data_IF_007614458217
#
_entry.id   IF_007614458217
#
_cell.length_a   1.000
_cell.length_b   1.000
_cell.length_c   1.000
_cell.angle_alpha   90.00
_cell.angle_beta   90.00
_cell.angle_gamma   90.00
#
_symmetry.space_group_name_H-M   'P 1'
#
loop_
_entity.id
_entity.type
_entity.pdbx_description
1 polymer ?
#
# COMPACT_ATOMS: atom_id res chain seq x y z
N UNK A 1 7.61 -8.60 -11.21
CA UNK A 1 7.55 -7.42 -12.05
C UNK A 1 5.59 -7.53 -13.08
N UNK A 2 5.61 -8.69 -14.03
CA UNK A 2 4.95 -8.55 -14.94
C UNK A 2 3.71 -8.12 -14.30
N UNK A 3 3.36 -9.13 -13.08
CA UNK A 3 1.78 -9.52 -12.63
C UNK A 3 1.83 -7.85 -11.96
N UNK A 4 2.61 -7.18 -11.28
CA UNK A 4 2.41 -5.74 -10.56
C UNK A 4 1.98 -4.82 -12.29
N UNK A 5 2.21 -5.00 -13.09
CA UNK A 5 2.14 -4.19 -14.65
C UNK A 5 0.67 -4.31 -15.18
N UNK A 6 0.99 -6.03 -15.25
CA UNK A 6 -1.19 -6.41 -15.40
C UNK A 6 -1.86 -6.07 -14.43
N UNK A 7 -1.45 -5.89 -12.95
CA UNK A 7 -2.47 -5.47 -12.19
C UNK A 7 -3.24 -3.96 -12.45
N UNK A 8 -1.74 -3.11 -12.78
CA UNK A 8 -1.78 -1.76 -12.19
C UNK A 8 -2.43 -1.21 -13.42
N UNK A 9 -2.18 -1.95 -14.82
CA UNK A 9 -2.88 -1.40 -16.38
C UNK A 9 -4.59 -1.33 -16.24
N UNK A 10 -4.87 -2.81 -15.61
CA UNK A 10 -6.21 -3.16 -15.49
C UNK A 10 -7.19 -2.35 -14.33
N UNK A 11 -6.42 -1.87 -13.91
CA UNK A 11 -7.18 -1.20 -11.89
C UNK A 11 -8.11 -0.20 -12.16
N UNK A 12 -8.24 0.56 -13.27
CA UNK A 12 -8.81 1.97 -13.14
C UNK A 12 -10.30 0.74 -13.93
N UNK A 13 -10.37 0.27 -15.12
CA UNK A 13 -11.15 -0.48 -15.33
C UNK A 13 -11.95 -1.18 -14.57
N UNK A 14 -11.30 -2.02 -13.97
CA UNK A 14 -11.74 -2.42 -12.31
C UNK A 14 -12.69 -1.91 -11.52
N UNK A 15 -11.92 -0.32 -11.14
CA UNK A 15 -12.76 0.36 -10.05
C UNK A 15 -14.04 0.73 -10.82
N UNK A 16 -13.98 0.78 -12.03
CA UNK A 16 -15.34 1.44 -12.85
C UNK A 16 -16.61 0.08 -12.97
N UNK A 17 -15.63 -1.15 -12.78
CA UNK A 17 -16.51 -2.59 -12.80
C UNK A 17 -17.27 -2.35 -11.12
N UNK A 18 -16.62 -2.27 -10.46
CA UNK A 18 -16.51 -1.82 -8.95
C UNK A 18 -18.14 -1.40 -8.05
N UNK A 19 -17.87 -0.20 -9.03
CA UNK A 19 -19.40 0.71 -8.97
C UNK A 19 -20.70 0.11 -9.00
N UNK A 20 -21.25 0.62 -7.38
CA UNK A 20 -22.78 0.87 -7.48
C UNK A 20 -23.32 1.80 -7.40
N UNK A 21 -24.24 1.97 -8.12
CA UNK A 21 -25.02 3.38 -8.46
C UNK A 21 -26.30 3.34 -7.74
N UNK A 22 -27.12 2.22 -7.31
CA UNK A 22 -28.25 2.14 -6.50
C UNK A 22 -28.16 2.99 -5.43
N UNK A 23 -27.16 3.72 -4.12
CA UNK A 23 -27.08 4.68 -3.02
C UNK A 23 -26.95 6.15 -3.93
N UNK A 24 -27.79 6.95 -3.09
CA UNK A 24 -27.44 8.43 -3.07
C UNK A 24 -26.27 8.83 -3.42
N UNK A 25 -24.52 8.59 -3.38
CA UNK A 25 -23.49 8.66 -3.81
C UNK A 25 -23.06 7.15 -4.39
N UNK A 26 -22.28 7.34 -5.16
CA UNK A 26 -21.33 5.99 -5.49
C UNK A 26 -20.31 5.39 -5.17
N UNK A 27 -20.90 3.98 -4.48
CA UNK A 27 -20.06 2.99 -3.77
C UNK A 27 -19.23 2.04 -4.67
N UNK A 28 -18.35 1.87 -4.14
CA UNK A 28 -17.00 0.47 -4.65
C UNK A 28 -17.04 -0.59 -3.90
N UNK A 29 -17.38 -2.15 -4.55
CA UNK A 29 -17.22 -3.11 -3.66
C UNK A 29 -16.33 -3.81 -4.40
N UNK A 30 -15.80 -4.77 -4.13
CA UNK A 30 -14.48 -5.69 -5.13
C UNK A 30 -15.22 -6.67 -5.73
N UNK A 31 -14.83 -6.93 -6.83
CA UNK A 31 -15.59 -8.29 -7.58
C UNK A 31 -14.84 -9.38 -7.00
N UNK A 32 -15.13 -10.59 -6.56
CA UNK A 32 -14.25 -11.61 -5.81
C UNK A 32 -13.32 -12.47 -6.68
N UNK A 33 -14.54 -12.43 -7.98
CA UNK A 33 -14.17 -13.67 -8.96
C UNK A 33 -13.35 -12.41 -10.18
N UNK A 34 -13.00 -11.18 -10.41
CA UNK A 34 -12.76 -10.43 -11.07
C UNK A 34 -11.29 -10.89 -11.29
N UNK A 35 -10.48 -10.94 -12.40
CA UNK A 35 -9.09 -11.28 -12.91
C UNK A 35 -8.65 -10.55 -12.00
N UNK A 36 -8.49 -9.13 -11.97
CA UNK A 36 -7.80 -8.13 -11.02
C UNK A 36 -7.92 -8.35 -9.71
N UNK A 37 -8.91 -8.53 -9.37
CA UNK A 37 -9.12 -9.30 -8.21
C UNK A 37 -8.02 -10.45 -7.70
N UNK A 38 -8.28 -11.21 -8.08
CA UNK A 38 -7.58 -12.84 -8.07
C UNK A 38 -5.99 -12.52 -8.38
N UNK A 39 -6.00 -11.88 -9.42
CA UNK A 39 -4.11 -11.44 -9.50
C UNK A 39 -3.42 -10.52 -8.17
N UNK A 40 -4.10 -9.93 -7.49
CA UNK A 40 -3.14 -9.23 -6.52
C UNK A 40 -3.66 -10.50 -5.56
N UNK A 41 -4.69 -10.88 -5.12
CA UNK A 41 -5.20 -11.53 -3.80
C UNK A 41 -3.96 -12.95 -4.15
N UNK A 42 -4.02 -13.65 -5.00
CA UNK A 42 -4.06 -15.24 -5.28
C UNK A 42 -2.28 -15.19 -6.12
N UNK A 43 -2.19 -14.70 -7.41
CA UNK A 43 -0.87 -14.62 -8.15
C UNK A 43 0.35 -13.66 -7.80
N UNK A 44 0.34 -12.42 -7.30
CA UNK A 44 0.45 -11.32 -6.62
C UNK A 44 1.58 -11.78 -5.68
N UNK A 45 0.76 -12.52 -4.50
CA UNK A 45 0.64 -12.60 -3.50
C UNK A 45 1.65 -13.93 -3.09
N UNK A 46 1.08 -14.73 -4.01
CA UNK A 46 2.26 -16.49 -4.06
C UNK A 46 3.73 -15.73 -4.29
N UNK A 47 3.90 -14.84 -5.93
CA UNK A 47 5.10 -14.84 -6.10
C UNK A 47 5.67 -13.62 -5.14
N UNK A 48 5.68 -13.15 -4.12
CA UNK A 48 6.05 -12.84 -3.01
C UNK A 48 6.35 -13.36 -2.19
N UNK A 49 5.43 -14.40 -1.93
CA UNK A 49 5.73 -15.62 -0.67
C UNK A 49 7.25 -16.18 -1.36
N UNK A 50 7.10 -16.56 -2.82
CA UNK A 50 8.49 -17.26 -2.91
C UNK A 50 10.10 -16.87 -3.16
N UNK A 51 9.78 -15.24 -2.36
CA UNK A 51 10.90 -14.89 -2.11
C UNK A 51 11.19 -14.82 -1.25
N UNK A 52 10.15 -15.15 0.04
CA UNK A 52 10.51 -15.07 1.77
C UNK A 52 10.82 -16.24 2.08
N UNK A 53 11.50 -16.32 3.07
CA UNK A 53 11.56 -17.77 4.17
C UNK A 53 9.53 -17.62 4.49
N UNK A 54 9.01 -18.07 4.41
CA UNK A 54 7.42 -18.52 5.06
C UNK A 54 7.22 -18.87 6.44
N UNK A 55 8.63 -19.29 7.12
CA UNK A 55 8.88 -19.62 8.89
C UNK A 55 8.56 -18.11 9.29
N UNK A 56 9.54 -17.33 8.74
CA UNK A 56 9.99 -15.80 8.95
C UNK A 56 8.80 -15.22 8.71
N UNK A 57 8.39 -14.69 7.71
CA UNK A 57 7.49 -13.82 6.88
C UNK A 57 6.33 -14.45 6.63
N UNK A 58 5.30 -13.47 6.48
CA UNK A 58 4.00 -13.97 6.26
C UNK A 58 3.55 -12.39 4.94
N UNK A 59 3.18 -13.06 4.07
CA UNK A 59 2.16 -11.82 3.35
C UNK A 59 0.89 -11.85 3.11
N UNK A 60 0.75 -10.68 2.96
CA UNK A 60 -0.99 -10.45 2.68
C UNK A 60 -0.89 -9.25 1.54
N UNK A 61 -2.13 -9.60 1.26
CA UNK A 61 -2.52 -8.38 -0.28
C UNK A 61 -4.18 -8.22 -0.14
N UNK A 62 -4.64 -6.50 -0.48
CA UNK A 62 -5.85 -6.37 -0.43
C UNK A 62 -6.05 -5.35 -1.67
N UNK A 63 -7.03 -5.79 -1.98
CA UNK A 63 -8.01 -4.31 -2.84
C UNK A 63 -9.47 -3.70 -2.15
N UNK A 64 -9.60 -4.45 -0.61
CA UNK A 64 -10.42 -4.07 -0.09
C UNK A 64 -11.29 -5.17 0.17
N UNK A 65 -11.87 -5.22 1.72
CA UNK A 65 -12.56 -6.63 2.02
C UNK A 65 -14.24 -6.32 1.87
N UNK A 66 -14.97 -5.13 2.55
CA UNK A 66 -15.88 -4.97 2.67
C UNK A 66 -16.77 -3.48 1.12
N UNK A 67 -15.81 -2.67 1.35
CA UNK A 67 -15.80 -1.59 0.66
C UNK A 67 -14.38 -1.51 -0.55
N UNK A 68 -14.26 -1.40 -1.78
CA UNK A 68 -12.90 -1.27 -2.64
C UNK A 68 -12.07 -0.18 -1.68
N UNK A 69 -10.47 -0.97 -1.93
CA UNK A 69 -9.65 -0.16 -0.65
C UNK A 69 -8.98 1.09 -2.36
N UNK A 70 -9.27 2.39 -1.64
CA UNK A 70 -8.26 3.66 -2.90
C UNK A 70 -7.09 3.27 -3.11
N UNK A 71 -6.38 2.36 -1.97
CA UNK A 71 -5.07 2.30 -2.40
C UNK A 71 -5.12 0.76 -1.70
N UNK A 72 -4.80 -0.04 -2.77
CA UNK A 72 -3.89 -1.51 -3.29
C UNK A 72 -3.11 -1.58 -2.54
N UNK A 73 -3.03 -2.76 -1.77
CA UNK A 73 -1.88 -2.90 -1.01
C UNK A 73 -1.04 -4.99 -1.06
N UNK A 74 0.22 -4.37 -0.59
CA UNK A 74 0.95 -6.32 -0.33
C UNK A 74 1.89 -5.71 1.01
N UNK A 75 1.43 -6.54 2.11
CA UNK A 75 2.36 -6.62 3.42
C UNK A 75 3.27 -7.48 3.17
N UNK A 76 4.74 -7.38 3.99
CA UNK A 76 5.39 -8.48 4.44
C UNK A 76 5.64 -8.12 5.89
N UNK A 77 5.08 -9.13 6.37
CA UNK A 77 5.01 -9.05 7.99
C UNK A 77 6.36 -10.41 8.08
N UNK A 78 7.13 -9.41 9.15
CA UNK A 78 8.22 -10.90 10.25
C UNK A 78 7.31 -10.71 11.71
N UNK A 79 6.90 -12.23 11.16
CA UNK A 79 5.75 -13.25 12.43
C UNK A 79 6.25 -12.53 13.71
N UNK A 80 7.93 -12.23 14.52
CA UNK A 80 8.49 -11.83 15.21
C UNK A 80 7.93 -10.36 15.75
N UNK A 81 7.41 -9.46 14.95
CA UNK A 81 7.38 -8.47 14.78
C UNK A 81 6.02 -7.82 15.18
N UNK A 82 5.36 -8.59 14.00
CA UNK A 82 3.84 -8.44 13.83
C UNK A 82 3.40 -9.21 13.02
N UNK A 83 1.94 -9.62 13.29
CA UNK A 83 1.33 -10.33 12.07
C UNK A 83 0.23 -10.05 11.55
N UNK A 84 0.12 -8.20 11.93
CA UNK A 84 -1.48 -7.57 11.86
C UNK A 84 -0.39 -5.94 11.10
N UNK A 85 -1.41 -6.05 10.08
CA UNK A 85 -0.90 -4.67 9.30
C UNK A 85 -1.90 -3.36 10.22
N UNK A 86 -2.71 -3.98 11.20
CA UNK A 86 -3.36 -2.36 11.66
C UNK A 86 -2.50 -2.26 12.81
N UNK A 87 -0.76 -3.10 13.36
CA UNK A 87 -0.42 -2.39 14.46
C UNK A 87 0.88 -2.88 14.16
N UNK A 88 2.17 -2.54 15.17
CA UNK A 88 3.82 -2.85 14.60
C UNK A 88 4.14 -1.86 13.68
N UNK A 89 5.20 -2.70 12.98
CA UNK A 89 5.98 -2.43 11.41
C UNK A 89 5.57 -3.55 10.77
N UNK A 90 5.76 -3.17 9.32
CA UNK A 90 6.17 -3.98 8.47
C UNK A 90 6.35 -3.27 6.82
N UNK A 91 6.86 -4.39 6.12
CA UNK A 91 6.87 -4.02 4.52
C UNK A 91 5.94 -3.52 3.59
N UNK A 92 5.64 -2.64 2.90
CA UNK A 92 4.28 -2.33 2.46
C UNK A 92 4.95 -1.76 0.90
N UNK A 93 3.87 -2.51 0.21
CA UNK A 93 3.66 -2.23 -1.81
C UNK A 93 2.58 -1.22 -1.53
N UNK A 94 2.62 -0.26 -1.69
CA UNK A 94 1.42 0.63 -1.81
C UNK A 94 0.84 1.24 -2.98
N UNK A 95 0.04 0.53 -3.79
CA UNK A 95 -0.17 1.31 -5.34
C UNK A 95 -0.51 2.90 -4.73
N UNK A 96 -0.51 3.73 -5.73
CA UNK A 96 -0.82 5.11 -5.88
C UNK A 96 -2.52 4.99 -5.71
N UNK A 97 -3.63 5.53 -5.88
CA UNK A 97 -4.99 5.80 -6.08
C UNK A 97 -5.21 5.08 -7.62
N UNK A 98 -4.51 5.62 -8.78
CA UNK A 98 -4.52 5.19 -9.98
C UNK A 98 -4.07 4.18 -9.94
N UNK A 99 -3.11 3.24 -9.54
CA UNK A 99 -2.15 2.30 -9.65
C UNK A 99 -1.03 2.56 -10.51
N UNK A 100 -0.63 4.16 -11.01
CA UNK A 100 0.26 4.28 -11.65
C UNK A 100 1.38 4.13 -11.24
N UNK A 101 1.88 4.46 -9.72
CA UNK A 101 2.73 4.36 -8.88
C UNK A 101 2.43 3.17 -7.37
N UNK A 102 4.02 2.78 -7.66
CA UNK A 102 4.14 2.00 -6.30
C UNK A 102 5.03 2.32 -5.45
N UNK A 103 4.89 2.11 -4.57
CA UNK A 103 5.84 2.40 -3.39
C UNK A 103 6.52 1.37 -1.89
N UNK A 104 7.58 0.89 -2.00
CA UNK A 104 8.15 0.21 -1.49
C UNK A 104 8.13 1.05 0.37
N UNK A 105 7.99 0.77 0.99
CA UNK A 105 7.84 1.51 2.41
C UNK A 105 8.47 0.27 3.44
N UNK A 106 8.59 0.89 4.58
CA UNK A 106 8.21 0.51 6.13
C UNK A 106 7.26 1.25 6.68
N UNK A 107 5.98 0.37 7.05
CA UNK A 107 4.61 1.43 7.55
C UNK A 107 4.38 0.92 8.56
N UNK A 108 3.79 1.71 9.42
CA UNK A 108 3.45 1.70 11.09
C UNK A 108 2.21 1.26 11.13
N UNK A 109 1.66 0.74 11.22
CA UNK A 109 -0.28 0.05 11.47
C UNK A 109 -0.56 1.19 12.37
N UNK A 110 -1.70 1.90 11.45
CA UNK A 110 -2.69 3.17 11.62
C UNK A 110 -3.69 2.57 12.52
N UNK A 111 -4.41 1.75 12.68
CA UNK A 111 -5.32 1.76 13.22
C UNK A 111 -5.20 0.92 14.91
N UNK A 112 -4.09 1.28 15.58
CA UNK A 112 -3.68 1.33 16.61
C UNK A 112 -3.93 2.54 17.38
N UNK A 113 -3.43 3.42 16.40
CA UNK A 113 -3.80 4.66 16.60
C UNK A 113 -5.12 5.32 16.50
N UNK A 114 -6.05 5.35 15.88
CA UNK A 114 -7.33 5.77 15.22
C UNK A 114 -8.06 5.30 16.23
N UNK A 115 -8.05 3.82 17.11
CA UNK A 115 -8.54 3.42 18.26
C UNK A 115 -8.12 4.46 19.45
N UNK A 116 -7.06 4.47 19.79
CA UNK A 116 -6.48 5.69 20.63
C UNK A 116 -7.19 6.91 20.78
N UNK A 117 -6.99 7.50 19.26
CA UNK A 117 -7.11 9.14 19.18
C UNK A 117 -8.47 9.34 18.08
N UNK A 118 -8.80 8.66 17.80
CA UNK A 118 -10.04 8.55 16.85
C UNK A 118 -9.49 8.89 15.14
N UNK A 119 -10.57 9.23 14.61
CA UNK A 119 -10.59 9.10 13.09
C UNK A 119 -10.43 10.79 12.73
N UNK A 120 -9.25 11.30 12.67
CA UNK A 120 -8.96 12.59 12.71
C UNK A 120 -7.55 13.20 12.61
N UNK A 121 -6.90 13.85 12.40
CA UNK A 121 -5.91 14.82 12.09
C UNK A 121 -4.86 14.50 13.34
N UNK A 122 -5.24 14.58 14.30
CA UNK A 122 -4.69 14.18 15.63
C UNK A 122 -4.23 12.92 15.53
N UNK A 123 -4.86 11.55 15.23
CA UNK A 123 -4.55 10.88 14.55
C UNK A 123 -3.14 10.81 13.75
N UNK A 124 -3.26 11.70 13.04
CA UNK A 124 -1.64 11.83 11.49
C UNK A 124 -0.58 12.34 12.14
N UNK A 125 -0.85 12.93 13.57
CA UNK A 125 0.07 13.82 13.87
C UNK A 125 1.04 12.65 14.91
N UNK A 126 -0.13 11.64 15.64
CA UNK A 126 0.80 10.88 16.30
C UNK A 126 1.12 10.02 15.96
N UNK A 127 0.42 9.33 14.82
CA UNK A 127 1.39 8.57 13.73
C UNK A 127 2.75 9.36 12.96
N UNK A 128 3.02 10.54 12.81
CA UNK A 128 4.21 10.95 12.48
C UNK A 128 5.06 10.86 13.53
N UNK A 129 4.17 11.67 14.69
CA UNK A 129 5.38 11.70 16.02
C UNK A 129 6.41 10.31 16.19
N UNK A 130 5.06 9.25 16.35
CA UNK A 130 6.07 8.03 16.48
C UNK A 130 7.01 7.32 15.32
N UNK A 131 6.38 7.37 14.07
CA UNK A 131 7.36 7.08 12.97
C UNK A 131 8.74 7.80 13.20
N UNK A 132 8.99 9.13 13.52
CA UNK A 132 9.68 9.92 13.74
C UNK A 132 11.13 9.78 14.73
N UNK A 133 10.04 9.22 16.15
CA UNK A 133 11.37 8.66 16.90
C UNK A 133 11.91 7.74 16.66
N UNK A 134 11.35 6.78 15.94
CA UNK A 134 11.80 5.58 15.43
C UNK A 134 12.75 5.72 14.52
N UNK A 135 12.99 6.47 13.45
CA UNK A 135 13.37 6.94 12.41
C UNK A 135 14.85 7.75 13.21
N UNK A 136 14.50 8.65 14.04
CA UNK A 136 15.80 9.46 14.28
C UNK A 136 16.42 8.37 15.16
N UNK A 137 16.19 7.13 14.85
CA UNK A 137 16.64 5.98 16.34
C UNK A 137 17.66 5.24 15.15
N UNK A 138 17.11 4.56 13.90
CA UNK A 138 17.51 4.05 13.14
C UNK A 138 18.08 4.31 11.47
N UNK A 139 18.27 5.40 11.76
CA UNK A 139 18.47 6.36 10.14
C UNK A 139 19.82 5.90 9.37
N UNK A 140 20.51 5.38 10.23
CA UNK A 140 21.57 5.17 10.10
C UNK A 140 21.74 3.89 8.83
N UNK A 141 20.36 2.78 9.77
CA UNK A 141 20.59 1.47 9.07
C UNK A 141 19.19 1.68 8.10
N UNK A 142 18.88 2.87 6.84
CA UNK A 142 18.19 2.92 5.92
C UNK A 142 18.67 1.88 4.88
N UNK A 143 17.76 1.21 4.68
CA UNK A 143 17.98 0.16 3.55
C UNK A 143 18.44 0.72 1.87
N UNK A 144 17.32 1.99 1.98
CA UNK A 144 17.99 2.67 0.41
C UNK A 144 18.60 3.77 0.47
N UNK A 145 19.28 4.49 -0.57
CA UNK A 145 20.10 5.35 -0.49
C UNK A 145 19.58 6.68 -1.20
N UNK A 146 18.45 6.63 -1.47
CA UNK A 146 17.24 7.90 -1.98
C UNK A 146 15.80 7.44 -1.56
N UNK A 147 15.39 8.57 -0.08
CA UNK A 147 13.88 8.11 0.40
C UNK A 147 13.37 9.53 -0.71
N UNK A 148 12.00 8.29 -1.21
CA UNK A 148 11.20 9.27 -2.22
C UNK A 148 9.66 9.53 -1.31
N UNK A 149 9.28 10.40 -1.34
CA UNK A 149 8.03 11.18 -0.75
C UNK A 149 6.92 10.60 -1.81
N UNK A 150 6.07 10.52 -0.93
CA UNK A 150 4.70 9.13 -0.93
C UNK A 150 3.75 10.36 -1.43
N UNK A 151 3.35 10.22 -2.67
CA UNK A 151 1.81 10.41 -3.23
C UNK A 151 0.85 9.56 -3.46
N UNK A 152 -0.11 9.29 -2.45
CA UNK A 152 -1.03 8.06 -2.97
C UNK A 152 -2.16 8.74 -3.18
N UNK A 153 -2.00 10.23 -3.56
CA UNK A 153 -4.07 10.82 -3.78
C UNK A 153 -4.00 11.27 -4.98
N UNK A 154 -2.93 11.17 -5.85
CA UNK A 154 -2.86 11.40 -7.55
C UNK A 154 -3.82 13.03 -7.47
N UNK A 155 -3.12 14.15 -6.91
CA UNK A 155 -4.29 15.23 -6.88
C UNK A 155 -3.74 15.92 -8.02
N UNK A 156 -3.06 15.27 -8.86
CA UNK A 156 -2.85 15.78 -10.44
C UNK A 156 -3.70 15.20 -11.53
N UNK A 157 -4.59 13.71 -11.15
CA UNK A 157 -5.69 12.96 -11.77
C UNK A 157 -6.68 13.40 -11.04
N UNK A 158 -7.14 14.44 -11.85
CA UNK A 158 -9.21 15.52 -10.98
C UNK A 158 -10.00 13.88 -11.40
N UNK A 159 -9.54 13.46 -12.56
CA UNK A 159 -10.99 12.42 -12.98
C UNK A 159 -11.29 11.32 -11.81
N UNK A 160 -9.54 10.76 -11.61
CA UNK A 160 -9.62 9.49 -10.65
C UNK A 160 -9.79 9.79 -9.08
N UNK A 161 -9.28 11.18 -8.70
CA UNK A 161 -9.36 11.29 -7.41
C UNK A 161 -10.87 11.83 -6.74
N UNK A 162 -11.75 12.04 -7.53
CA UNK A 162 -13.12 12.06 -7.27
C UNK A 162 -13.92 11.46 -7.37
N UNK A 163 -13.71 9.54 -7.52
CA UNK A 163 -14.09 8.37 -7.51
C UNK A 163 -14.03 8.24 -6.06
N UNK A 164 -13.61 8.50 -4.87
CA UNK A 164 -12.84 7.80 -3.56
C UNK A 164 -13.36 9.19 -2.58
N UNK A 165 -13.88 8.85 -1.15
CA UNK A 165 -14.44 9.61 -0.64
C UNK A 165 -12.97 9.85 0.48
N UNK A 166 -14.14 11.37 1.36
CA UNK A 166 -12.76 11.96 2.58
C UNK A 166 -12.28 10.62 3.00
N UNK A 167 -12.75 9.63 3.49
CA UNK A 167 -12.41 8.31 4.28
C UNK A 167 -11.07 7.63 4.05
N UNK A 168 -11.08 7.60 2.42
CA UNK A 168 -9.97 7.24 1.49
C UNK A 168 -8.71 7.93 1.64
N UNK A 169 -9.06 9.64 1.56
CA UNK A 169 -8.06 10.65 1.67
C UNK A 169 -7.15 10.22 2.99
N UNK A 170 -7.89 10.44 4.36
CA UNK A 170 -7.80 10.02 5.37
C UNK A 170 -6.64 8.78 5.84
N UNK A 171 -7.19 7.77 5.08
CA UNK A 171 -6.48 6.54 5.03
C UNK A 171 -4.84 6.90 4.12
N UNK A 172 -4.90 7.55 2.99
CA UNK A 172 -3.80 7.96 2.41
C UNK A 172 -2.54 9.06 3.10
N UNK A 173 -3.02 9.84 4.06
CA UNK A 173 -2.70 10.64 5.29
C UNK A 173 -2.12 9.86 6.46
N UNK A 174 -2.67 8.72 6.62
CA UNK A 174 -1.99 7.81 7.59
C UNK A 174 -1.13 7.02 7.01
N UNK A 175 -0.91 6.47 5.94
CA UNK A 175 0.00 5.65 5.39
C UNK A 175 1.35 6.99 4.77
N UNK A 176 0.69 7.73 4.57
CA UNK A 176 2.22 9.10 4.39
C UNK A 176 2.73 9.29 5.21
N UNK A 177 2.05 9.66 6.61
CA UNK A 177 2.24 9.69 7.96
C UNK A 177 3.24 8.87 8.28
N UNK A 178 2.91 7.52 8.16
CA UNK A 178 3.47 5.83 8.91
C UNK A 178 4.37 5.68 8.18
N UNK A 179 4.60 5.82 6.81
CA UNK A 179 5.74 5.03 5.86
C UNK A 179 6.90 5.65 6.01
N UNK A 180 8.12 5.28 6.09
CA UNK A 180 9.43 5.41 5.85
C UNK A 180 10.17 5.24 5.00
N UNK A 181 11.80 4.82 4.55
CA UNK A 181 12.47 4.78 3.74
C UNK A 181 11.90 4.36 2.43
N UNK A 182 11.08 4.80 2.02
CA UNK A 182 10.06 4.76 1.01
C UNK A 182 10.94 4.74 -0.48
N UNK A 183 10.58 3.95 -1.06
CA UNK A 183 11.00 3.93 -2.66
C UNK A 183 9.95 4.04 -3.74
N UNK A 184 10.41 4.65 -4.46
CA UNK A 184 8.73 4.90 -5.60
C UNK A 184 8.84 4.23 -6.90
N UNK A 185 7.90 3.44 -7.65
CA UNK A 185 8.47 2.81 -8.82
C UNK A 185 7.13 3.23 -9.91
N UNK A 186 7.26 3.60 -11.07
CA UNK A 186 6.19 3.70 -11.89
C UNK A 186 6.35 2.81 -12.68
N UNK A 187 4.99 2.30 -12.43
CA UNK A 187 4.35 0.87 -13.03
C UNK A 187 4.29 0.73 -14.33
N UNK A 188 3.47 2.08 -14.86
CA UNK A 188 3.00 1.65 -16.45
C UNK A 188 4.29 2.30 -17.38
N UNK A 189 5.59 2.77 -16.75
CA UNK A 189 6.89 2.93 -17.68
C UNK A 189 6.80 1.43 -18.19
N UNK A 190 7.75 1.88 -19.74
CA UNK A 190 8.62 0.44 -20.37
C UNK A 190 9.56 -0.02 -19.43
N UNK A 191 10.58 0.82 -18.74
CA UNK A 191 11.64 0.01 -18.16
C UNK A 191 11.39 -0.13 -16.60
N UNK A 192 9.68 -0.41 -16.34
CA UNK A 192 9.30 -0.96 -14.66
C UNK A 192 9.75 -2.26 -14.70
N UNK A 193 9.62 -3.20 -16.05
CA UNK A 193 10.02 -4.55 -16.02
C UNK A 193 11.66 -4.92 -16.03
N UNK A 194 12.47 -3.50 -15.60
CA UNK A 194 13.79 -4.05 -15.60
C UNK A 194 14.32 -3.38 -14.13
N UNK A 195 12.86 -3.03 -13.71
CA UNK A 195 13.47 -2.87 -12.18
C UNK A 195 13.90 -4.27 -11.12
N UNK A 196 14.79 -4.04 -10.36
CA UNK A 196 15.40 -4.97 -9.46
C UNK A 196 14.42 -5.20 -8.02
N UNK A 197 13.00 -5.40 -8.06
CA UNK A 197 12.01 -5.39 -6.75
C UNK A 197 12.70 -6.08 -5.46
N UNK A 198 13.16 -7.11 -6.35
CA UNK A 198 13.64 -8.79 -5.34
C UNK A 198 14.72 -8.06 -4.85
N UNK A 199 15.48 -7.27 -5.54
CA UNK A 199 16.81 -6.73 -4.69
C UNK A 199 16.72 -5.70 -3.82
N UNK A 200 15.38 -5.03 -4.27
CA UNK A 200 14.98 -3.58 -2.76
C UNK A 200 14.26 -4.76 -1.98
N UNK A 201 13.47 -5.34 -1.96
CA UNK A 201 12.81 -6.01 -0.93
C UNK A 201 14.11 -6.58 -0.04
N UNK A 202 14.87 -7.38 -1.02
CA UNK A 202 15.74 -8.20 0.19
C UNK A 202 16.51 -6.89 1.05
N UNK A 203 17.25 -6.14 0.36
CA UNK A 203 17.45 -4.61 2.06
C UNK A 203 16.60 -4.64 2.81
N UNK A 204 15.27 -4.77 2.49
CA UNK A 204 14.12 -4.25 3.53
C UNK A 204 13.63 -5.28 4.91
N UNK A 205 14.27 -6.53 4.33
CA UNK A 205 14.19 -7.99 5.15
C UNK A 205 15.58 -8.54 5.94
N UNK A 206 16.69 -8.13 5.10
CA UNK A 206 18.18 -8.23 5.71
C UNK A 206 18.61 -7.27 6.87
#
# INVERSE_FOLDING_TARGET
NVSLQEFSLNWESYVENCKRSDYSAPRYYPIKDHPTHLLLKNKIKEEFKTLLDERIYSVESSDGKGQLAGIPWISVMDKNVTTSTQRGFYISYLFSRNAKKLYLSIALGATQFEELYGANKKTTNKIQSAKNRFVNNFVQYSPIDQVHEMNLKNEEDENFSRKFSNEINRIADYYKAGSFFTKSYDVQQNNFLNQDLDSDLAKYVN
#
